data_IF_824695364738
#
_entry.id   IF_824695364738
#
_cell.length_a   1.000
_cell.length_b   1.000
_cell.length_c   1.000
_cell.angle_alpha   90.00
_cell.angle_beta   90.00
_cell.angle_gamma   90.00
#
_symmetry.space_group_name_H-M   'P 1'
#
loop_
_entity.id
_entity.type
_entity.pdbx_description
1 polymer ?
#
# COMPACT_ATOMS: atom_id res chain seq x y z
N UNK A 1 39.39 34.84 -3.10
CA UNK A 1 38.87 33.63 -2.41
C UNK A 1 37.21 33.23 -2.69
N UNK A 2 37.25 32.26 -3.43
CA UNK A 2 35.50 31.89 -3.67
C UNK A 2 34.90 32.37 -3.05
N UNK A 3 33.52 33.04 -2.73
CA UNK A 3 32.60 32.95 -1.72
C UNK A 3 31.76 31.32 -1.41
N UNK A 4 31.62 30.97 -0.54
CA UNK A 4 30.50 29.93 -0.58
C UNK A 4 29.45 29.78 -1.67
N UNK A 5 28.93 30.54 -1.41
CA UNK A 5 27.95 30.87 -2.30
C UNK A 5 28.08 30.67 -4.00
N UNK A 6 29.37 30.50 -4.63
CA UNK A 6 29.90 30.23 -5.39
C UNK A 6 29.70 28.74 -6.08
N UNK A 7 29.97 27.80 -4.79
CA UNK A 7 29.45 26.37 -4.92
C UNK A 7 28.24 26.04 -5.24
N UNK A 8 27.55 27.05 -4.41
CA UNK A 8 25.86 26.47 -4.50
C UNK A 8 25.28 26.64 -5.87
N UNK A 9 25.69 27.67 -6.27
CA UNK A 9 25.28 28.29 -7.83
C UNK A 9 26.04 27.88 -9.18
N UNK A 10 26.64 26.85 -8.77
CA UNK A 10 27.42 26.00 -10.18
C UNK A 10 26.70 24.79 -9.76
N UNK A 11 25.35 24.65 -9.88
CA UNK A 11 24.60 23.62 -10.56
C UNK A 11 25.13 22.26 -10.96
N UNK A 12 25.05 21.46 -10.23
CA UNK A 12 24.76 20.23 -11.56
C UNK A 12 25.78 19.81 -12.59
N UNK A 13 27.55 20.10 -13.13
CA UNK A 13 28.14 20.01 -13.31
C UNK A 13 27.40 18.91 -14.82
N UNK A 14 27.67 18.85 -16.12
CA UNK A 14 27.80 18.44 -17.38
C UNK A 14 28.44 16.98 -17.29
N UNK A 15 27.83 16.17 -16.78
CA UNK A 15 28.76 14.75 -16.72
C UNK A 15 27.63 13.09 -16.41
N UNK A 16 28.06 12.24 -16.72
CA UNK A 16 27.66 11.49 -16.78
C UNK A 16 26.48 11.10 -15.41
N UNK A 17 26.80 10.70 -14.31
CA UNK A 17 26.57 10.59 -12.78
C UNK A 17 25.81 11.24 -12.60
N UNK A 18 24.58 11.89 -12.42
CA UNK A 18 23.94 12.84 -11.49
C UNK A 18 23.38 11.95 -10.37
N UNK A 19 24.36 11.33 -9.03
CA UNK A 19 23.71 10.84 -7.98
C UNK A 19 23.56 11.84 -6.85
N UNK A 20 22.59 12.12 -6.50
CA UNK A 20 22.51 12.33 -5.01
C UNK A 20 23.21 12.15 -3.75
N UNK A 21 24.36 12.28 -3.41
CA UNK A 21 24.59 11.97 -2.41
C UNK A 21 24.92 12.80 -1.31
N UNK A 22 23.85 11.84 -0.06
CA UNK A 22 24.07 12.93 1.29
C UNK A 22 25.00 12.10 2.52
N UNK A 23 26.35 13.18 2.66
CA UNK A 23 27.19 12.76 3.24
C UNK A 23 27.22 13.07 5.15
N UNK A 24 26.41 13.09 5.77
CA UNK A 24 26.16 12.92 7.18
C UNK A 24 25.52 11.61 7.77
N UNK A 25 26.12 11.33 8.48
CA UNK A 25 25.05 10.50 9.65
C UNK A 25 23.93 11.16 9.67
N UNK A 26 22.99 10.93 9.21
CA UNK A 26 21.64 11.90 8.95
C UNK A 26 20.75 10.89 8.09
N UNK A 27 19.23 11.13 8.40
CA UNK A 27 17.87 10.39 7.78
C UNK A 27 18.13 11.49 6.52
N UNK A 28 18.06 10.98 5.22
CA UNK A 28 17.54 11.71 4.18
C UNK A 28 15.91 11.48 3.99
N UNK A 29 15.38 12.73 3.78
CA UNK A 29 14.35 13.30 3.48
C UNK A 29 13.75 13.53 1.91
N UNK A 30 13.37 12.75 1.31
CA UNK A 30 12.76 13.48 -0.06
C UNK A 30 11.14 13.99 0.43
N UNK A 31 10.86 14.95 0.86
CA UNK A 31 9.38 15.20 0.64
C UNK A 31 9.02 16.08 -0.59
N UNK A 32 8.03 15.17 -1.65
CA UNK A 32 7.42 15.93 -2.38
C UNK A 32 6.13 16.14 -2.82
N UNK A 33 6.24 17.90 -3.16
CA UNK A 33 5.08 18.11 -3.09
C UNK A 33 4.36 17.77 -4.16
N UNK A 34 4.45 16.41 -4.90
CA UNK A 34 3.94 15.66 -5.72
C UNK A 34 3.52 14.12 -5.16
N UNK A 35 2.92 13.28 -5.05
CA UNK A 35 1.99 12.26 -5.18
C UNK A 35 2.98 11.08 -4.65
N UNK A 36 4.39 10.78 -5.76
CA UNK A 36 5.41 10.13 -5.59
C UNK A 36 6.80 10.13 -6.12
N UNK A 37 7.38 9.23 -5.18
CA UNK A 37 8.79 9.19 -5.67
C UNK A 37 9.19 8.37 -6.68
N UNK A 38 9.42 8.70 -8.03
CA UNK A 38 9.84 7.39 -8.99
C UNK A 38 11.46 7.18 -9.12
N UNK A 39 11.32 5.66 -8.73
CA UNK A 39 13.14 4.93 -8.98
C UNK A 39 12.91 4.27 -10.18
N UNK A 40 13.85 4.39 -11.46
CA UNK A 40 13.67 3.50 -12.37
C UNK A 40 14.95 2.81 -12.58
N UNK A 41 15.00 2.49 -11.57
CA UNK A 41 16.13 1.16 -11.01
C UNK A 41 15.82 0.58 -10.20
N UNK A 42 16.94 -0.37 -8.92
CA UNK A 42 16.61 -1.05 -8.03
C UNK A 42 16.22 -0.03 -7.00
N UNK A 43 15.38 -0.29 -6.00
CA UNK A 43 15.36 0.18 -4.57
C UNK A 43 15.63 -0.63 -3.40
N UNK A 44 17.14 -0.49 -3.01
CA UNK A 44 17.82 -1.03 -2.34
C UNK A 44 17.66 -0.32 -0.39
N UNK A 45 17.07 -1.06 0.42
CA UNK A 45 16.65 -0.73 1.45
C UNK A 45 17.35 -1.66 2.23
N UNK A 46 18.48 -1.01 2.78
CA UNK A 46 19.48 -1.47 4.09
C UNK A 46 18.51 -1.97 5.69
N UNK A 47 17.69 -1.55 5.54
CA UNK A 47 16.84 -1.59 6.98
C UNK A 47 15.11 -1.63 6.62
N UNK A 48 14.66 -1.63 7.80
CA UNK A 48 12.78 -2.37 7.38
C UNK A 48 11.99 -1.32 6.33
N UNK A 49 10.78 -1.50 5.55
CA UNK A 49 9.96 -0.54 5.08
C UNK A 49 8.66 -0.43 6.03
N UNK A 50 8.31 0.52 6.05
CA UNK A 50 7.07 1.28 6.44
C UNK A 50 5.97 1.50 5.94
N UNK A 51 4.93 1.02 5.44
CA UNK A 51 3.87 1.04 4.59
C UNK A 51 2.31 2.30 5.62
N UNK A 52 1.70 1.88 4.63
CA UNK A 52 0.48 2.96 4.92
C UNK A 52 -0.56 1.42 5.89
N UNK A 53 -1.09 2.10 7.11
CA UNK A 53 -2.08 0.78 7.79
C UNK A 53 -2.96 1.72 8.77
N UNK A 54 -3.89 0.87 8.46
CA UNK A 54 -5.33 0.66 8.32
C UNK A 54 -6.00 -0.56 9.73
N UNK A 55 -6.66 0.61 10.71
CA UNK A 55 -6.99 -0.70 11.42
C UNK A 55 -8.61 -0.49 11.84
N UNK A 56 -9.31 -1.40 11.08
CA UNK A 56 -10.82 -1.56 10.76
C UNK A 56 -11.56 -2.39 11.53
N UNK A 57 -12.31 -1.96 12.36
CA UNK A 57 -13.30 -2.83 13.37
C UNK A 57 -15.13 -3.04 12.70
N UNK A 58 -15.64 -3.71 13.18
CA UNK A 58 -17.61 -3.55 12.98
C UNK A 58 -17.83 -2.28 13.01
N UNK A 59 -17.33 -0.84 13.62
CA UNK A 59 -18.00 -0.12 13.57
C UNK A 59 -18.07 1.15 12.52
N UNK A 60 -16.72 0.02 11.64
CA UNK A 60 -16.23 0.54 10.30
C UNK A 60 -17.05 -0.01 9.02
N UNK A 61 -17.87 -1.03 9.53
CA UNK A 61 -18.21 -1.92 8.33
C UNK A 61 -19.32 -0.80 7.75
N UNK A 62 -19.57 -1.37 6.57
CA UNK A 62 -18.39 -1.16 4.97
C UNK A 62 -17.14 -0.11 5.09
N UNK A 63 -16.55 -0.54 5.56
CA UNK A 63 -14.72 0.29 4.82
C UNK A 63 -14.60 0.33 3.46
N UNK A 64 -14.39 1.30 3.11
CA UNK A 64 -13.98 1.71 1.90
C UNK A 64 -12.47 2.29 1.58
N UNK A 65 -11.66 1.43 1.55
CA UNK A 65 -10.57 1.60 1.37
C UNK A 65 -9.99 1.99 0.42
N UNK A 66 -8.88 3.16 0.63
CA UNK A 66 -8.47 4.38 -0.62
C UNK A 66 -7.21 3.46 -1.14
N UNK A 67 -6.97 4.03 -2.48
CA UNK A 67 -5.81 4.25 -3.42
C UNK A 67 -4.44 3.89 -2.82
N UNK A 68 -4.51 4.24 -1.44
CA UNK A 68 -2.79 4.82 -1.21
C UNK A 68 -3.09 3.80 0.39
N UNK A 69 -4.12 2.85 0.53
CA UNK A 69 -3.65 1.63 1.77
C UNK A 69 -3.16 0.55 1.33
N UNK A 70 -2.13 -0.22 1.71
CA UNK A 70 -1.65 -0.92 1.76
C UNK A 70 -1.72 -2.01 2.65
N UNK A 71 -1.75 -1.91 4.35
CA UNK A 71 -1.82 -2.99 4.99
C UNK A 71 -3.21 -2.43 5.34
N UNK A 72 -4.32 -3.02 5.75
CA UNK A 72 -5.32 -3.49 6.57
C UNK A 72 -5.83 -4.51 7.39
N UNK A 73 -5.68 -4.04 8.41
CA UNK A 73 -5.72 -5.65 9.64
C UNK A 73 -7.71 -4.99 10.64
N UNK A 74 -8.08 -6.08 10.04
CA UNK A 74 -9.59 -6.37 10.55
C UNK A 74 -9.43 -6.88 11.59
N UNK A 75 -10.54 -5.91 12.60
CA UNK A 75 -10.87 -6.85 13.88
C UNK A 75 -11.98 -7.05 13.88
N UNK A 76 -12.65 -8.82 13.81
CA UNK A 76 -13.60 -9.31 13.57
C UNK A 76 -14.17 -9.71 15.00
N UNK A 77 -13.97 -9.05 15.61
CA UNK A 77 -13.94 -9.94 17.60
C UNK A 77 -16.15 -9.48 17.56
N UNK A 78 -15.99 -8.33 17.32
CA UNK A 78 -17.57 -7.73 17.63
C UNK A 78 -18.71 -8.15 16.47
N UNK A 79 -18.67 -8.97 15.94
CA UNK A 79 -19.44 -8.88 14.36
C UNK A 79 -18.67 -9.03 12.80
N UNK A 80 -19.53 -9.39 11.79
CA UNK A 80 -18.97 -9.80 10.03
C UNK A 80 -18.21 -8.57 10.22
N UNK A 81 -17.71 -8.61 9.24
CA UNK A 81 -16.66 -6.80 8.37
C UNK A 81 -17.13 -6.80 7.05
N UNK A 82 -17.10 -5.70 6.83
CA UNK A 82 -17.23 -6.01 5.28
C UNK A 82 -16.27 -4.59 4.58
N UNK A 83 -15.38 -5.12 3.94
CA UNK A 83 -14.14 -4.38 3.23
C UNK A 83 -14.81 -3.78 1.71
N UNK A 84 -14.71 -2.71 1.38
CA UNK A 84 -14.91 -2.43 0.14
C UNK A 84 -13.36 -2.36 -0.25
N UNK A 85 -13.17 -2.72 -1.75
CA UNK A 85 -12.03 -2.16 -2.38
C UNK A 85 -12.30 -0.65 -2.79
N UNK A 86 -11.48 -0.49 -3.07
CA UNK A 86 -11.61 1.19 -4.63
C UNK A 86 -11.30 0.52 -5.79
N UNK A 87 -11.85 1.45 -6.53
CA UNK A 87 -11.55 1.11 -8.16
C UNK A 87 -10.56 1.22 -8.39
N UNK A 88 -10.20 -0.10 -8.97
CA UNK A 88 -8.90 -0.56 -9.34
C UNK A 88 -8.33 0.95 -10.26
N UNK A 89 -9.33 1.56 -11.49
CA UNK A 89 -8.37 2.68 -12.06
C UNK A 89 -7.95 3.59 -10.72
N UNK A 90 -8.29 3.66 -9.73
CA UNK A 90 -8.10 4.23 -8.73
C UNK A 90 -6.56 4.34 -7.72
N UNK A 91 -6.81 3.19 -7.72
CA UNK A 91 -5.70 2.19 -7.00
C UNK A 91 -4.28 2.14 -8.17
N UNK A 92 -4.95 2.31 -9.36
CA UNK A 92 -3.93 2.13 -10.46
C UNK A 92 -3.23 0.59 -10.18
N UNK A 93 -2.38 0.49 -11.33
CA UNK A 93 -1.91 -0.83 -12.07
C UNK A 93 -0.47 -1.21 -10.83
N UNK A 94 -0.09 -2.10 -10.62
CA UNK A 94 0.85 -2.98 -9.36
C UNK A 94 0.31 -2.28 -8.21
N UNK A 95 -0.50 -1.91 -8.32
CA UNK A 95 -1.20 -1.28 -6.34
C UNK A 95 -1.50 -2.96 -5.60
N UNK A 96 -0.54 -2.81 -4.64
CA UNK A 96 -0.69 -4.12 -3.64
C UNK A 96 -1.89 -3.89 -2.22
N UNK A 97 -2.47 -4.39 -2.15
CA UNK A 97 -3.69 -4.28 -0.95
C UNK A 97 -3.17 -5.17 -0.11
N UNK A 98 -3.10 -5.50 1.36
CA UNK A 98 -2.97 -6.65 2.31
C UNK A 98 -4.20 -6.06 3.25
N UNK A 99 -5.11 -7.38 3.49
CA UNK A 99 -6.31 -7.62 4.17
C UNK A 99 -6.09 -8.37 5.44
N UNK A 100 -6.13 -8.87 6.39
CA UNK A 100 -5.78 -9.48 7.24
C UNK A 100 -6.70 -9.43 8.58
N UNK A 101 -6.93 -10.51 9.22
CA UNK A 101 -7.98 -10.66 10.28
C UNK A 101 -6.83 -10.64 11.53
N UNK A 102 -6.89 -9.26 12.23
CA UNK A 102 -5.79 -9.93 13.70
C UNK A 102 -6.59 -10.10 14.84
N UNK A 103 -7.92 -10.18 14.89
CA UNK A 103 -9.01 -10.70 16.06
C UNK A 103 -8.70 -12.16 16.25
N UNK A 104 -8.88 -13.10 14.94
CA UNK A 104 -8.79 -14.62 15.19
C UNK A 104 -10.50 -14.87 15.06
N UNK A 105 -11.10 -14.08 15.21
CA UNK A 105 -12.79 -14.47 15.04
C UNK A 105 -12.93 -14.66 13.35
N UNK A 106 -12.47 -14.65 12.48
CA UNK A 106 -13.09 -14.39 10.63
C UNK A 106 -14.06 -15.60 10.92
N UNK A 107 -13.41 -16.95 11.00
CA UNK A 107 -14.35 -18.28 11.14
C UNK A 107 -15.59 -18.16 12.35
N UNK A 108 -16.45 -17.27 12.60
CA UNK A 108 -17.17 -16.76 13.27
C UNK A 108 -17.86 -15.60 12.57
N UNK A 109 -17.32 -14.48 12.66
CA UNK A 109 -17.52 -13.21 11.81
C UNK A 109 -17.13 -12.85 10.77
N UNK A 110 -17.14 -13.74 9.92
CA UNK A 110 -16.51 -13.71 8.48
C UNK A 110 -16.30 -11.84 7.84
N UNK A 111 -14.93 -12.17 7.36
CA UNK A 111 -14.57 -10.88 6.89
C UNK A 111 -15.07 -10.55 5.35
N UNK A 112 -15.60 -10.02 4.41
CA UNK A 112 -15.95 -10.13 3.51
C UNK A 112 -15.78 -8.76 2.79
N UNK A 113 -14.46 -9.45 1.40
CA UNK A 113 -13.96 -8.16 0.73
C UNK A 113 -14.81 -7.93 -0.52
N UNK A 114 -15.12 -6.92 -0.96
CA UNK A 114 -15.97 -6.68 -2.42
C UNK A 114 -15.29 -5.41 -3.04
N UNK A 115 -15.28 -5.80 -4.89
CA UNK A 115 -15.03 -5.15 -5.68
C UNK A 115 -15.96 -3.80 -5.32
N UNK A 116 -15.68 -2.62 -6.26
CA UNK A 116 -17.10 -1.74 -6.79
C UNK A 116 -17.30 -2.44 -7.65
N UNK A 117 -19.03 -2.07 -7.87
CA UNK A 117 -19.75 -2.68 -8.97
C UNK A 117 -19.54 -2.44 -9.93
N UNK A 118 -19.14 -4.02 -11.36
CA UNK A 118 -18.67 -3.95 -12.20
C UNK A 118 -17.46 -4.26 -12.04
N UNK A 119 -16.68 -4.52 -11.35
CA UNK A 119 -15.23 -5.03 -11.25
C UNK A 119 -15.78 -6.76 -10.48
N UNK A 120 -14.38 -7.62 -10.61
CA UNK A 120 -14.32 -8.41 -9.81
C UNK A 120 -13.18 -8.92 -9.50
N UNK A 121 -12.97 -10.00 -8.16
CA UNK A 121 -11.47 -10.37 -7.58
C UNK A 121 -11.58 -11.98 -8.58
N UNK A 122 -11.00 -11.86 -9.17
CA UNK A 122 -10.83 -13.27 -10.37
C UNK A 122 -11.50 -13.84 -10.90
N UNK A 123 -12.79 -12.92 -11.44
CA UNK A 123 -14.05 -13.00 -11.88
C UNK A 123 -15.36 -13.39 -10.75
N UNK A 124 -14.66 -13.38 -9.22
CA UNK A 124 -15.79 -13.11 -8.32
C UNK A 124 -16.23 -12.05 -7.61
N UNK A 125 -17.45 -11.90 -7.31
CA UNK A 125 -18.00 -10.74 -6.28
C UNK A 125 -18.05 -10.30 -5.73
N UNK A 126 -17.51 -11.32 -5.21
CA UNK A 126 -16.78 -11.16 -3.48
C UNK A 126 -15.60 -12.05 -3.22
N UNK A 127 -14.64 -12.05 -2.07
CA UNK A 127 -13.51 -12.56 -1.57
C UNK A 127 -13.97 -13.09 0.38
N UNK A 128 -13.77 -14.37 0.58
CA UNK A 128 -14.30 -13.89 2.18
C UNK A 128 -13.42 -14.83 2.92
N UNK A 129 -13.28 -14.18 3.88
CA UNK A 129 -12.31 -14.76 5.08
C UNK A 129 -12.66 -15.40 5.98
N UNK A 130 -12.62 -16.72 5.97
CA UNK A 130 -13.49 -17.34 7.16
C UNK A 130 -12.48 -18.46 8.27
N UNK A 131 -10.86 -18.09 8.09
CA UNK A 131 -10.44 -18.93 9.05
C UNK A 131 -10.04 -17.81 9.68
N UNK A 132 -9.54 -17.69 11.30
CA UNK A 132 -8.78 -17.15 12.05
C UNK A 132 -7.49 -16.97 11.77
N UNK A 133 -6.98 -15.70 11.81
CA UNK A 133 -5.77 -14.65 11.48
C UNK A 133 -5.47 -14.79 9.66
N UNK A 134 -6.15 -15.21 9.42
CA UNK A 134 -6.14 -15.55 7.85
C UNK A 134 -6.03 -14.22 7.22
N UNK A 135 -5.63 -14.08 5.96
CA UNK A 135 -5.14 -12.57 5.29
C UNK A 135 -4.84 -12.93 4.01
N UNK A 136 -5.26 -12.24 2.58
CA UNK A 136 -5.56 -12.03 1.14
C UNK A 136 -4.49 -10.72 1.27
N UNK A 137 -3.64 -10.79 -0.08
CA UNK A 137 -2.91 -10.30 -0.78
C UNK A 137 -3.40 -10.26 -2.02
N UNK A 138 -3.61 -8.79 -2.31
CA UNK A 138 -4.49 -8.70 -3.76
C UNK A 138 -3.55 -7.56 -4.30
N UNK A 139 -3.73 -7.81 -5.64
CA UNK A 139 -2.78 -6.82 -6.40
C UNK A 139 -4.02 -5.78 -7.73
N UNK A 140 -3.86 -4.70 -8.23
CA UNK A 140 -4.51 -4.45 -9.51
C UNK A 140 -3.69 -4.24 -10.37
N UNK A 141 -4.64 -4.40 -11.29
CA UNK A 141 -3.82 -4.24 -12.66
C UNK A 141 -3.90 -2.77 -13.45
N UNK A 142 -5.13 -2.04 -13.04
CA UNK A 142 -5.81 -0.87 -12.93
C UNK A 142 -7.60 -1.26 -13.55
N UNK A 143 -8.00 -1.97 -14.10
CA UNK A 143 -9.01 -2.58 -14.32
C UNK A 143 -9.82 -3.28 -13.63
N UNK A 144 -9.49 -4.53 -12.77
CA UNK A 144 -9.69 -5.52 -11.76
C UNK A 144 -8.34 -5.72 -10.36
N UNK A 145 -9.31 -6.57 -9.90
CA UNK A 145 -8.52 -7.25 -8.56
C UNK A 145 -8.33 -8.71 -8.57
N UNK A 146 -7.20 -9.27 -7.98
CA UNK A 146 -6.36 -10.12 -8.51
C UNK A 146 -5.77 -10.67 -7.13
N UNK A 147 -6.29 -12.32 -7.06
CA UNK A 147 -5.41 -12.53 -5.48
C UNK A 147 -3.61 -12.83 -6.00
N UNK A 148 -3.09 -12.32 -5.00
CA UNK A 148 -1.32 -12.45 -5.14
C UNK A 148 -0.79 -13.97 -4.36
N UNK A 149 -2.01 -13.95 -3.21
CA UNK A 149 -1.66 -14.79 -1.85
C UNK A 149 -2.65 -14.56 -1.12
N UNK A 150 -2.85 -15.76 -0.54
CA UNK A 150 -3.62 -16.33 0.59
C UNK A 150 -2.95 -16.83 1.48
N UNK A 151 -3.12 -16.36 3.13
CA UNK A 151 -2.95 -17.37 4.06
C UNK A 151 -4.31 -17.94 4.64
N UNK A 152 -3.99 -19.13 4.55
CA UNK A 152 -5.26 -20.36 4.77
C UNK A 152 -5.38 -20.45 6.60
#
# INVERSE_FOLDING_TARGET
>A
MPRFSDYLRRGFGRGADRRLLIWRKGSAAVSNEGPRVEVSGRFNLLGGLRVNHVNVSVANSPYTAQGRDYLISVDSSKGPVDVQLPLASVAGSGSLLVIKDVAGFAGVNSITIRPVVGESIEGASALVITYAYAGNQLYSDGLSWYIFGAAQ
#
